data_IF_528121054612
#
_entry.id   IF_528121054612
#
_cell.length_a   1.000
_cell.length_b   1.000
_cell.length_c   1.000
_cell.angle_alpha   90.00
_cell.angle_beta   90.00
_cell.angle_gamma   90.00
#
_symmetry.space_group_name_H-M   'P 1'
#
loop_
_entity.id
_entity.type
_entity.pdbx_description
1 polymer ?
#
# COMPACT_ATOMS: atom_id res chain seq x y z
N UNK A 1 26.16 10.29 -10.84
CA UNK A 1 25.04 10.10 -10.93
C UNK A 1 24.32 9.71 -9.59
N UNK A 2 23.89 10.69 -8.89
CA UNK A 2 22.92 9.67 -7.49
C UNK A 2 21.59 9.70 -8.37
N UNK A 3 21.40 8.19 -7.44
CA UNK A 3 20.09 7.75 -8.02
C UNK A 3 18.68 8.70 -7.45
N UNK A 4 17.37 8.79 -7.96
CA UNK A 4 16.50 9.26 -7.00
C UNK A 4 15.94 8.15 -6.20
N UNK A 5 15.66 7.34 -6.87
CA UNK A 5 14.95 6.03 -5.79
C UNK A 5 16.06 5.54 -5.11
N UNK A 6 17.02 5.16 -4.95
CA UNK A 6 18.44 4.74 -4.20
C UNK A 6 18.18 5.90 -3.10
N UNK A 7 18.46 7.30 -3.32
CA UNK A 7 18.33 8.31 -2.01
C UNK A 7 16.57 7.80 -1.27
N UNK A 8 15.83 8.15 -1.96
CA UNK A 8 14.61 7.61 -1.09
C UNK A 8 14.67 6.21 -0.75
N UNK A 9 15.05 5.24 -0.43
CA UNK A 9 15.50 3.84 -0.03
C UNK A 9 16.32 4.07 1.13
N UNK A 10 17.34 4.64 0.78
CA UNK A 10 18.26 5.16 1.97
C UNK A 10 17.15 6.03 3.42
N UNK A 11 17.02 6.86 2.71
CA UNK A 11 15.94 8.26 3.55
C UNK A 11 14.75 7.34 4.01
N UNK A 12 14.08 6.52 3.47
CA UNK A 12 12.66 5.84 4.27
C UNK A 12 12.94 4.40 4.88
N UNK A 13 14.81 3.86 5.03
CA UNK A 13 15.16 3.10 5.70
C UNK A 13 14.25 2.15 7.11
N UNK A 14 14.65 3.66 8.23
CA UNK A 14 14.02 3.56 8.91
C UNK A 14 12.68 3.16 9.28
N UNK A 15 11.81 4.01 8.95
CA UNK A 15 10.42 4.47 8.87
C UNK A 15 9.59 2.94 8.14
N UNK A 16 10.22 2.63 7.09
CA UNK A 16 10.27 1.55 6.52
C UNK A 16 10.26 -0.06 7.00
N UNK A 17 11.26 -0.25 7.82
CA UNK A 17 11.45 -0.75 8.97
C UNK A 17 10.19 -1.20 10.00
N UNK A 18 9.93 0.37 10.62
CA UNK A 18 8.67 0.19 11.79
C UNK A 18 7.92 0.11 11.36
N UNK A 19 7.14 0.12 9.61
CA UNK A 19 5.86 -0.47 9.57
C UNK A 19 6.08 -1.71 9.11
N UNK A 20 7.07 -2.77 8.70
CA UNK A 20 7.06 -4.09 8.63
C UNK A 20 7.07 -4.39 10.03
N UNK A 21 7.19 -4.13 11.18
CA UNK A 21 6.54 -4.60 12.20
C UNK A 21 5.24 -4.42 12.93
N UNK A 22 4.45 -3.70 12.13
CA UNK A 22 3.07 -3.58 12.11
C UNK A 22 2.24 -4.90 11.46
N UNK A 23 3.09 -5.69 11.00
CA UNK A 23 2.23 -6.90 9.92
C UNK A 23 2.27 -8.26 10.56
N UNK A 24 1.17 -8.42 10.71
CA UNK A 24 1.12 -10.15 11.61
C UNK A 24 1.54 -10.96 11.10
N UNK A 25 2.20 -11.11 9.99
CA UNK A 25 2.53 -11.90 9.45
C UNK A 25 3.84 -13.35 9.51
N UNK A 26 4.39 -12.50 10.42
CA UNK A 26 5.50 -13.72 11.09
C UNK A 26 5.22 -14.33 12.18
N UNK A 27 3.93 -14.20 12.91
CA UNK A 27 3.59 -14.68 13.63
C UNK A 27 2.92 -16.38 13.63
N UNK A 28 3.48 -17.50 13.99
CA UNK A 28 3.42 -18.71 13.51
C UNK A 28 1.74 -19.34 14.09
N UNK A 29 1.01 -18.51 14.94
CA UNK A 29 -0.26 -18.59 15.77
C UNK A 29 -1.34 -17.70 14.80
N UNK A 30 -0.86 -16.98 14.09
CA UNK A 30 -1.68 -16.12 12.89
C UNK A 30 -2.88 -17.25 12.91
N UNK A 31 -4.07 -16.15 13.01
CA UNK A 31 -5.21 -16.77 12.80
C UNK A 31 -5.99 -16.17 11.22
N UNK A 32 -6.65 -16.84 10.51
CA UNK A 32 -7.31 -16.40 9.44
C UNK A 32 -8.38 -14.61 9.37
N UNK A 33 -9.40 -14.69 10.83
CA UNK A 33 -9.69 -13.51 10.96
C UNK A 33 -8.72 -12.16 11.73
N UNK A 34 -7.38 -12.85 12.23
CA UNK A 34 -6.37 -11.80 12.23
C UNK A 34 -5.98 -11.01 11.41
N UNK A 35 -5.47 -11.92 10.25
CA UNK A 35 -5.38 -11.35 8.87
C UNK A 35 -6.54 -10.38 7.93
N UNK A 36 -7.79 -11.03 8.34
CA UNK A 36 -9.28 -10.53 7.43
C UNK A 36 -8.72 -8.77 8.31
N UNK A 37 -9.08 -9.12 9.58
CA UNK A 37 -9.11 -7.60 10.27
C UNK A 37 -7.95 -6.75 9.86
N UNK A 38 -6.59 -7.23 9.45
CA UNK A 38 -5.35 -6.61 8.73
C UNK A 38 -5.68 -5.57 7.92
N UNK A 39 -6.43 -6.91 6.52
CA UNK A 39 -6.43 -6.89 5.52
C UNK A 39 -7.54 -5.21 5.59
N UNK A 40 -8.51 -5.33 6.11
CA UNK A 40 -9.61 -4.46 6.95
C UNK A 40 -9.00 -2.60 7.00
N UNK A 41 -7.72 -3.16 7.99
CA UNK A 41 -7.66 -1.71 8.40
C UNK A 41 -6.89 -0.71 6.80
N UNK A 42 -5.68 -1.78 6.65
CA UNK A 42 -5.44 -1.82 5.31
C UNK A 42 -5.81 -0.99 4.05
N UNK A 43 -6.91 -1.73 3.74
CA UNK A 43 -7.89 -0.98 2.93
C UNK A 43 -8.63 0.00 3.54
N UNK A 44 -8.83 0.44 4.75
CA UNK A 44 -8.93 2.04 5.09
C UNK A 44 -8.01 2.98 4.71
N UNK A 45 -6.75 2.72 4.77
CA UNK A 45 -5.79 3.57 4.77
C UNK A 45 -5.46 3.70 3.06
N UNK A 46 -5.37 2.72 1.80
CA UNK A 46 -5.44 2.49 0.71
C UNK A 46 -6.59 3.47 0.08
N UNK A 47 -7.81 2.91 0.06
CA UNK A 47 -8.93 3.77 -0.19
C UNK A 47 -9.15 5.13 -0.14
N UNK A 48 -8.57 5.81 1.04
CA UNK A 48 -8.92 7.31 0.96
C UNK A 48 -7.73 8.01 0.27
N UNK A 49 -6.62 7.12 0.14
CA UNK A 49 -5.41 7.58 -0.49
C UNK A 49 -5.49 7.57 -1.58
N UNK A 50 -5.78 6.51 -2.39
CA UNK A 50 -6.17 6.26 -3.90
C UNK A 50 -7.18 7.05 -4.31
N UNK A 51 -8.05 7.55 -3.72
CA UNK A 51 -9.17 8.48 -3.97
C UNK A 51 -8.27 10.18 -4.10
N UNK A 52 -7.40 10.71 -3.38
CA UNK A 52 -6.68 11.68 -3.61
C UNK A 52 -5.56 11.29 -5.18
N UNK A 53 -5.01 10.14 -5.31
CA UNK A 53 -4.37 10.05 -6.59
C UNK A 53 -5.54 10.28 -7.40
N UNK A 54 -6.87 9.70 -7.66
CA UNK A 54 -7.67 10.12 -8.77
C UNK A 54 -8.02 11.22 -8.80
N UNK A 55 -8.21 12.17 -8.08
CA UNK A 55 -8.31 13.63 -8.13
C UNK A 55 -7.22 14.42 -8.24
N UNK A 56 -5.97 13.93 -8.00
CA UNK A 56 -4.81 14.74 -8.92
C UNK A 56 -4.58 14.12 -9.84
N UNK A 57 -4.61 12.84 -10.86
CA UNK A 57 -4.69 12.78 -11.72
C UNK A 57 -6.18 13.26 -12.90
N UNK A 58 -7.23 13.60 -12.13
CA UNK A 58 -8.50 13.68 -13.07
C UNK A 58 -7.81 15.29 -13.33
N UNK A 59 -7.38 15.93 -12.20
CA UNK A 59 -6.78 17.63 -12.81
C UNK A 59 -5.34 17.51 -13.76
N UNK A 60 -4.24 17.22 -13.44
CA UNK A 60 -3.28 16.98 -14.13
C UNK A 60 -2.86 16.29 -15.15
N UNK A 61 -3.62 14.83 -14.95
CA UNK A 61 -3.74 13.91 -16.11
C UNK A 61 -2.96 12.43 -15.73
N UNK A 62 -3.17 11.59 -16.17
CA UNK A 62 -2.67 10.10 -15.45
C UNK A 62 -1.50 9.42 -16.46
N UNK A 63 -0.10 10.49 -16.49
CA UNK A 63 1.21 9.85 -16.76
C UNK A 63 1.45 8.62 -16.29
N UNK A 64 0.89 7.83 -14.60
CA UNK A 64 1.33 6.60 -14.59
C UNK A 64 0.81 5.60 -14.68
N UNK A 65 -0.70 5.78 -15.54
CA UNK A 65 -1.89 4.54 -15.88
C UNK A 65 -2.42 4.26 -14.54
N UNK A 66 -2.38 4.46 -13.57
CA UNK A 66 -3.46 4.69 -12.35
C UNK A 66 -3.90 3.32 -12.32
N UNK A 67 -4.96 3.60 -13.06
CA UNK A 67 -6.32 2.42 -13.47
C UNK A 67 -5.47 0.95 -13.27
N UNK A 68 -4.22 0.74 -13.62
CA UNK A 68 -3.69 -0.34 -13.44
C UNK A 68 -3.06 -0.13 -12.34
N UNK A 69 -2.66 0.45 -11.81
CA UNK A 69 -2.13 0.68 -10.13
C UNK A 69 -3.01 0.36 -9.04
N UNK A 70 -4.33 0.55 -9.08
CA UNK A 70 -4.78 0.67 -8.08
C UNK A 70 -5.36 -0.49 -7.11
N UNK A 71 -4.94 -0.42 -5.89
CA UNK A 71 -5.25 -2.06 -5.04
C UNK A 71 -6.35 -2.29 -4.35
N UNK A 72 -7.22 -0.69 -3.84
CA UNK A 72 -8.07 -1.01 -3.16
C UNK A 72 -8.91 -2.25 -3.91
N UNK A 73 -9.51 -2.33 -5.21
CA UNK A 73 -9.78 -3.46 -5.70
C UNK A 73 -9.43 -4.80 -5.48
N UNK A 74 -7.75 -4.91 -5.35
CA UNK A 74 -7.73 -6.12 -4.55
C UNK A 74 -7.73 -6.42 -3.49
N UNK A 75 -7.74 -5.75 -2.62
CA UNK A 75 -8.45 -5.73 -1.34
C UNK A 75 -9.47 -6.21 -0.69
N UNK A 76 -10.51 -5.25 -1.84
CA UNK A 76 -11.98 -5.84 -1.90
C UNK A 76 -12.48 -7.02 -2.09
N UNK A 77 -11.51 -7.75 -3.32
CA UNK A 77 -11.53 -8.46 -4.04
C UNK A 77 -11.26 -10.30 -3.16
N UNK A 78 -10.24 -10.03 -2.08
CA UNK A 78 -9.49 -10.67 -1.10
C UNK A 78 -10.71 -10.56 -0.16
N UNK A 79 -11.40 -9.00 0.45
CA UNK A 79 -11.86 -9.35 1.74
C UNK A 79 -13.36 -9.96 1.27
N UNK A 80 -14.00 -10.03 0.20
CA UNK A 80 -15.18 -10.67 0.03
C UNK A 80 -14.86 -12.57 -0.65
N UNK A 81 -13.94 -12.20 -1.01
CA UNK A 81 -13.32 -14.27 -0.96
C UNK A 81 -12.81 -14.37 0.25
N UNK A 82 -12.87 -13.85 1.61
CA UNK A 82 -12.66 -14.39 3.29
C UNK A 82 -14.11 -14.13 4.19
N UNK A 83 -15.30 -13.76 3.24
CA UNK A 83 -16.46 -13.94 3.82
C UNK A 83 -17.13 -12.26 4.01
N UNK A 84 -16.26 -11.25 3.95
CA UNK A 84 -17.01 -10.22 4.10
C UNK A 84 -17.93 -9.66 3.24
N UNK A 85 -19.22 -9.08 3.45
CA UNK A 85 -20.28 -8.70 2.56
C UNK A 85 -19.66 -7.72 2.11
N UNK A 86 -20.31 -6.70 0.87
CA UNK A 86 -20.48 -5.60 0.24
C UNK A 86 -20.43 -4.07 1.47
N UNK A 87 -21.66 -4.51 1.87
CA UNK A 87 -22.16 -3.89 2.70
C UNK A 87 -21.22 -3.42 4.07
N UNK A 88 -20.54 -4.59 4.58
CA UNK A 88 -19.04 -4.81 5.70
C UNK A 88 -18.30 -4.22 5.02
N UNK A 89 -17.66 -4.29 3.88
CA UNK A 89 -16.59 -3.46 3.65
C UNK A 89 -16.75 -1.61 3.38
N UNK A 90 -18.20 -1.34 2.92
CA UNK A 90 -18.46 -0.10 3.01
C UNK A 90 -18.73 0.69 4.21
N UNK A 91 -18.81 -0.11 5.25
CA UNK A 91 -18.75 0.21 6.73
C UNK A 91 -17.69 0.33 6.89
N UNK A 92 -15.98 0.30 6.53
CA UNK A 92 -14.95 -0.04 7.22
C UNK A 92 -14.80 1.59 7.39
N UNK A 93 -13.99 1.85 8.77
CA UNK A 93 -13.13 3.27 9.08
C UNK A 93 -12.07 3.19 7.98
N UNK A 94 -12.46 4.29 7.64
CA UNK A 94 -10.91 4.60 6.95
C UNK A 94 -10.68 6.23 7.30
N UNK A 95 -9.30 6.17 6.85
CA UNK A 95 -8.23 7.70 7.66
C UNK A 95 -8.82 8.54 6.96
N UNK A 96 -9.56 9.50 7.68
CA UNK A 96 -10.20 11.05 6.85
C UNK A 96 -8.55 11.72 7.04
N UNK A 97 -7.74 11.56 7.80
CA UNK A 97 -7.02 12.84 7.65
C UNK A 97 -6.01 12.87 6.63
N UNK A 98 -5.93 12.03 5.83
CA UNK A 98 -5.04 12.06 4.89
C UNK A 98 -4.78 13.21 3.87
N UNK A 99 -3.48 13.65 3.27
CA UNK A 99 -3.03 14.73 2.89
C UNK A 99 -3.63 15.07 1.84
N UNK A 100 -3.85 15.54 1.27
CA UNK A 100 -4.03 15.95 -0.25
C UNK A 100 -2.84 15.54 -0.90
N UNK A 101 -2.69 15.05 -2.28
CA UNK A 101 -1.61 15.29 -3.35
C UNK A 101 -1.50 16.60 -3.95
N UNK A 102 -0.58 17.31 -3.51
CA UNK A 102 -0.25 18.67 -4.35
C UNK A 102 0.16 18.87 -5.35
N UNK A 103 1.38 17.79 -5.97
CA UNK A 103 2.17 17.92 -6.92
C UNK A 103 2.49 16.61 -7.20
N UNK A 104 3.30 17.07 -8.44
CA UNK A 104 3.91 15.56 -9.11
C UNK A 104 5.06 14.51 -8.02
N UNK A 105 5.97 15.62 -7.56
CA UNK A 105 6.56 15.15 -6.44
C UNK A 105 5.99 14.21 -5.74
N UNK A 106 5.00 14.60 -4.93
CA UNK A 106 3.82 13.83 -3.71
C UNK A 106 3.34 12.98 -4.41
N UNK A 107 2.91 12.83 -5.30
CA UNK A 107 2.14 11.91 -6.63
C UNK A 107 3.38 10.99 -6.83
N UNK A 108 4.71 10.96 -6.97
CA UNK A 108 6.08 9.97 -7.26
C UNK A 108 5.86 9.48 -5.83
N UNK A 109 5.91 10.43 -4.89
CA UNK A 109 6.48 10.09 -3.23
C UNK A 109 5.48 9.01 -3.25
N UNK A 110 4.04 9.23 -2.93
CA UNK A 110 3.04 8.21 -2.79
C UNK A 110 3.30 6.91 -3.79
N UNK A 111 3.39 6.82 -4.98
CA UNK A 111 3.42 5.80 -5.96
C UNK A 111 4.77 4.70 -5.73
N UNK A 112 6.11 6.25 -4.75
CA UNK A 112 7.12 5.09 -4.50
C UNK A 112 6.55 4.61 -3.18
N UNK A 113 6.21 4.69 -2.46
CA UNK A 113 5.34 4.08 -1.18
C UNK A 113 5.00 2.81 -1.82
N UNK A 114 3.30 3.12 -2.42
CA UNK A 114 2.55 1.96 -2.80
C UNK A 114 2.82 0.98 -3.98
N UNK A 115 3.71 1.03 -4.73
CA UNK A 115 4.10 0.28 -5.85
C UNK A 115 5.27 -0.22 -4.68
N UNK A 116 6.25 0.26 -4.09
CA UNK A 116 7.31 -0.51 -3.46
C UNK A 116 6.86 -1.55 -2.40
N UNK A 117 5.88 -1.35 -1.94
CA UNK A 117 4.84 -2.30 -1.15
C UNK A 117 4.79 -4.08 -1.52
N UNK A 118 4.48 -3.71 -3.03
CA UNK A 118 3.83 -4.57 -3.65
C UNK A 118 5.10 -5.69 -4.25
N UNK A 119 6.23 -5.30 -3.70
CA UNK A 119 7.49 -5.89 -3.43
C UNK A 119 8.07 -6.56 -2.40
N UNK A 120 7.13 -6.30 -0.92
CA UNK A 120 7.31 -6.94 0.27
C UNK A 120 6.40 -7.83 0.04
N UNK A 121 5.28 -7.52 -0.32
CA UNK A 121 3.60 -8.27 -0.49
C UNK A 121 4.47 -9.71 -0.76
N UNK A 122 5.13 -9.60 -2.05
CA UNK A 122 5.50 -11.45 -2.11
C UNK A 122 5.98 -12.22 -1.61
N UNK A 123 6.86 -11.37 -0.22
CA UNK A 123 7.45 -11.76 0.80
C UNK A 123 6.45 -12.87 1.53
N UNK A 124 5.72 -11.87 2.00
CA UNK A 124 4.57 -11.99 2.81
C UNK A 124 3.10 -13.24 2.27
N UNK A 125 3.11 -12.81 1.17
CA UNK A 125 2.56 -14.06 0.41
C UNK A 125 2.93 -15.01 0.81
N UNK A 126 4.57 -15.41 0.32
CA UNK A 126 5.24 -16.78 0.57
C UNK A 126 5.15 -17.32 2.14
N UNK A 127 5.34 -16.43 2.59
CA UNK A 127 5.34 -16.77 4.21
C UNK A 127 3.90 -16.72 4.45
N UNK A 128 2.75 -16.43 4.12
CA UNK A 128 1.44 -16.70 4.93
C UNK A 128 1.07 -18.47 4.10
N UNK A 129 1.60 -18.28 2.63
CA UNK A 129 1.43 -19.88 2.02
C UNK A 129 1.72 -20.95 3.12
N UNK A 130 2.54 -21.01 3.76
CA UNK A 130 3.71 -21.76 4.04
C UNK A 130 3.06 -21.90 5.56
N UNK A 131 2.62 -20.83 6.70
CA UNK A 131 2.27 -20.97 7.81
C UNK A 131 0.72 -21.11 8.26
N UNK A 132 -0.26 -20.57 7.21
CA UNK A 132 -1.55 -20.93 7.28
C UNK A 132 -1.91 -21.64 5.70
N UNK A 133 -3.12 -22.25 6.56
CA UNK A 133 -3.54 -23.16 4.97
C UNK A 133 -4.35 -22.01 4.04
N UNK A 134 -3.42 -21.00 3.50
CA UNK A 134 -4.21 -19.68 2.74
C UNK A 134 -4.38 -20.35 1.35
N UNK A 135 -3.96 -21.50 0.90
CA UNK A 135 -3.89 -22.29 -0.40
C UNK A 135 -5.74 -22.30 -0.97
N UNK A 136 -7.25 -21.98 0.27
CA UNK A 136 -8.06 -21.75 0.12
C UNK A 136 -8.59 -20.54 -0.16
N UNK A 137 -7.76 -19.30 0.31
CA UNK A 137 -8.12 -18.08 0.30
C UNK A 137 -7.39 -17.48 -1.08
N UNK A 138 -8.34 -16.23 -1.33
CA UNK A 138 -7.82 -15.38 -2.47
C UNK A 138 -6.89 -14.39 -1.89
N UNK A 139 -5.15 -14.09 -2.26
CA UNK A 139 -4.41 -13.62 -1.70
C UNK A 139 -3.86 -11.94 -2.96
N UNK A 140 -4.83 -11.96 -3.61
CA UNK A 140 -4.80 -10.59 -4.79
C UNK A 140 -3.95 -9.63 -4.31
N UNK A 141 -4.24 -9.01 -2.83
CA UNK A 141 -3.77 -7.64 -2.91
C UNK A 141 -1.91 -8.13 -2.24
N UNK A 142 -1.86 -9.59 -1.47
CA UNK A 142 -0.52 -9.71 -1.05
C UNK A 142 0.19 -10.12 -2.49
N UNK A 143 0.08 -11.06 -3.34
CA UNK A 143 0.09 -11.24 -4.60
C UNK A 143 0.26 -9.76 -5.55
N UNK A 144 0.05 -8.99 -5.34
CA UNK A 144 0.34 -7.46 -6.17
C UNK A 144 0.26 -7.46 -7.30
N UNK A 145 0.99 -7.70 -8.59
CA UNK A 145 1.16 -7.95 -9.71
C UNK A 145 1.51 -9.41 -10.61
N UNK A 146 1.61 -10.45 -9.35
CA UNK A 146 1.95 -11.65 -9.73
C UNK A 146 3.62 -11.83 -10.34
N UNK A 147 3.90 -12.22 -10.92
CA UNK A 147 4.90 -12.30 -11.99
C UNK A 147 5.55 -11.44 -12.38
N UNK A 148 4.67 -10.07 -12.97
CA UNK A 148 5.03 -8.98 -13.10
C UNK A 148 5.09 -7.97 -12.25
N UNK A 149 5.74 -8.12 -10.92
CA UNK A 149 5.47 -7.30 -9.59
C UNK A 149 6.79 -6.64 -10.21
N UNK A 150 7.56 -7.37 -10.70
CA UNK A 150 8.73 -6.59 -10.54
C UNK A 150 9.26 -5.79 -11.91
N UNK A 151 8.16 -6.19 -12.60
CA UNK A 151 8.36 -5.29 -14.30
C UNK A 151 7.31 -3.99 -14.25
N UNK A 152 6.07 -4.59 -13.60
CA UNK A 152 5.57 -3.32 -12.86
C UNK A 152 6.28 -1.95 -12.30
N UNK A 153 7.08 -2.58 -11.36
CA UNK A 153 8.07 -0.97 -10.50
C UNK A 153 9.09 -1.03 -11.22
N UNK A 154 9.57 -1.53 -11.97
CA UNK A 154 10.81 -1.36 -13.05
C UNK A 154 9.78 -0.15 -14.12
N UNK A 155 8.73 -0.61 -14.40
CA UNK A 155 7.97 0.88 -15.26
C UNK A 155 7.59 1.99 -14.41
N UNK A 156 7.27 1.97 -13.15
CA UNK A 156 6.57 2.81 -12.65
C UNK A 156 8.11 3.83 -12.30
N UNK A 157 9.48 3.01 -12.09
CA UNK A 157 10.14 4.00 -11.56
C UNK A 157 11.08 4.61 -12.67
N UNK A 158 10.92 3.93 -14.31
CA UNK A 158 11.22 4.01 -15.16
C UNK A 158 10.14 5.45 -15.77
N UNK A 159 9.46 5.49 -15.70
CA UNK A 159 7.86 6.90 -15.98
C UNK A 159 8.77 8.24 -14.97
N UNK A 160 8.97 7.96 -13.50
CA UNK A 160 9.25 8.68 -12.76
C UNK A 160 10.28 9.63 -13.22
N UNK A 161 11.61 8.63 -13.33
CA UNK A 161 12.36 9.01 -14.73
C UNK A 161 12.64 9.82 -15.38
N UNK A 162 11.59 9.96 -16.18
CA UNK A 162 11.41 11.14 -17.39
C UNK A 162 10.45 12.33 -17.01
N UNK A 163 11.01 12.40 -15.29
CA UNK A 163 10.26 13.66 -15.07
C UNK A 163 11.50 14.02 -13.46
N UNK A 164 12.67 13.41 -13.60
CA UNK A 164 13.46 13.44 -12.65
C UNK A 164 13.77 15.10 -12.04
N UNK A 165 13.86 16.28 -12.87
CA UNK A 165 14.45 17.47 -13.07
C UNK A 165 13.55 18.12 -12.83
N UNK A 166 12.11 18.11 -12.46
CA UNK A 166 11.04 18.64 -12.57
C UNK A 166 10.90 18.49 -10.84
N UNK A 167 11.31 16.87 -10.29
CA UNK A 167 10.94 16.47 -9.25
C UNK A 167 11.80 17.55 -7.60
N UNK A 168 11.39 17.37 -6.47
CA UNK A 168 11.83 18.01 -5.60
C UNK A 168 12.30 16.31 -4.61
N UNK A 169 13.53 16.73 -4.40
CA UNK A 169 14.07 15.19 -3.89
C UNK A 169 14.01 15.36 -2.29
N UNK A 170 14.24 16.53 -1.78
CA UNK A 170 13.74 16.69 -0.67
C UNK A 170 12.43 16.60 0.00
N UNK A 171 11.19 17.30 -0.52
CA UNK A 171 9.78 16.97 -0.76
C UNK A 171 9.53 15.40 -0.85
N UNK A 172 10.55 15.30 -1.85
CA UNK A 172 10.16 13.46 -2.06
C UNK A 172 10.49 12.80 -0.98
N UNK A 173 11.39 13.10 -0.44
CA UNK A 173 11.67 12.04 0.84
C UNK A 173 10.96 12.74 2.23
N UNK A 174 10.84 13.70 2.48
CA UNK A 174 9.53 13.90 3.42
C UNK A 174 8.13 13.43 3.28
N UNK A 175 7.75 13.30 1.88
CA UNK A 175 6.09 12.87 1.62
C UNK A 175 6.16 11.11 1.77
N UNK A 176 7.21 10.70 1.00
CA UNK A 176 7.36 8.98 1.67
C UNK A 176 7.56 8.80 2.76
N UNK A 177 7.98 9.10 3.53
CA UNK A 177 8.33 9.69 5.15
C UNK A 177 6.98 9.35 5.75
N UNK A 178 6.20 10.95 5.22
CA UNK A 178 5.27 11.45 5.82
C UNK A 178 3.25 9.92 5.87
N UNK A 179 3.99 9.15 4.40
CA UNK A 179 3.03 8.09 4.40
C UNK A 179 3.41 7.15 5.08
N UNK A 180 4.58 6.77 5.05
CA UNK A 180 4.75 5.31 6.22
C UNK A 180 4.54 5.82 7.59
N UNK A 181 4.91 7.04 7.91
CA UNK A 181 4.57 7.18 9.50
C UNK A 181 3.21 7.09 9.56
N UNK A 182 2.38 7.76 8.77
CA UNK A 182 0.68 7.56 8.57
C UNK A 182 0.13 6.65 8.55
N UNK A 183 0.60 5.42 7.41
CA UNK A 183 0.41 4.05 7.59
C UNK A 183 0.74 3.63 8.68
N UNK A 184 1.70 3.62 9.36
CA UNK A 184 2.19 2.95 10.51
C UNK A 184 1.46 2.93 11.25
N UNK A 185 1.29 4.28 12.24
CA UNK A 185 0.74 5.07 12.89
C UNK A 185 -0.97 4.12 12.66
N UNK A 186 -1.75 4.61 11.54
CA UNK A 186 -2.90 3.57 11.22
C UNK A 186 -3.03 2.42 11.52
N UNK A 187 -2.14 1.52 11.27
CA UNK A 187 -2.16 -0.03 11.87
C UNK A 187 -1.86 -0.40 13.19
N UNK A 188 -1.13 0.35 13.66
CA UNK A 188 -0.67 0.50 15.21
C UNK A 188 -2.03 1.15 16.18
N UNK A 189 -2.76 2.38 15.39
CA UNK A 189 -4.03 2.81 16.44
C UNK A 189 -5.60 2.61 16.73
N UNK A 190 -5.57 1.32 15.89
CA UNK A 190 -6.68 0.33 15.20
C UNK A 190 -7.01 -0.76 15.76
N UNK A 191 -6.55 -1.08 17.10
CA UNK A 191 -7.19 -2.11 18.27
C UNK A 191 -8.30 -1.73 18.97
N UNK A 192 -9.40 -1.82 17.77
CA UNK A 192 -10.74 -1.90 18.04
C UNK A 192 -11.48 -3.00 18.07
N UNK A 193 -12.11 -3.56 19.13
CA UNK A 193 -12.62 -4.62 19.07
C UNK A 193 -13.27 -5.48 18.02
N UNK A 194 -13.48 -6.52 17.59
CA UNK A 194 -14.50 -6.84 16.56
C UNK A 194 -15.88 -6.52 16.68
N UNK A 195 -16.66 -6.08 16.16
CA UNK A 195 -17.98 -6.38 15.94
C UNK A 195 -18.64 -7.36 15.60
N UNK A 196 -18.20 -8.36 16.75
CA UNK A 196 -19.19 -9.60 16.99
C UNK A 196 -20.14 -8.79 17.46
N UNK A 197 -21.16 -8.76 16.26
CA UNK A 197 -22.74 -9.22 16.37
C UNK A 197 -23.13 -9.98 15.66
#
# INVERSE_FOLDING_TARGET
>A
MINFFQILKEATHDVHKEIELCIPVLRPDLQIDELRSHLRRVFGFYQPLENKISIFIDQHGDEFEMKRRYKSSLLVNDLIGWGDSRESIHSIHTHSELNDISSLTDLVATLYVLEGSTLGNQIICRALSKNLNVSAFQMSFYEGYGADTYSRWRSFKAQAETHTESLDIDLAIKKSREIFQQFTIWLKGNQIPDLAK
#
